data_IF_720076638256
#
_entry.id   IF_720076638256
#
_cell.length_a   1.000
_cell.length_b   1.000
_cell.length_c   1.000
_cell.angle_alpha   90.00
_cell.angle_beta   90.00
_cell.angle_gamma   90.00
#
_symmetry.space_group_name_H-M   'P 1'
#
loop_
_entity.id
_entity.type
_entity.pdbx_description
1 polymer ?
#
# COMPACT_ATOMS: atom_id res chain seq x y z
N UNK A 1 6.56 -4.67 5.19
CA UNK A 1 7.39 -4.27 6.92
C UNK A 1 7.64 -4.54 8.12
N UNK A 2 7.29 -5.23 8.51
CA UNK A 2 7.08 -5.95 10.05
C UNK A 2 8.64 -7.30 9.87
N UNK A 3 8.15 -7.77 8.50
CA UNK A 3 9.67 -8.44 8.65
C UNK A 3 10.43 -7.70 7.60
N UNK A 4 10.51 -6.84 7.22
CA UNK A 4 11.84 -5.75 6.81
C UNK A 4 12.59 -4.82 8.30
N UNK A 5 11.41 -4.65 9.11
CA UNK A 5 11.84 -4.34 10.60
C UNK A 5 13.02 -5.11 10.92
N UNK A 6 12.38 -6.82 11.00
CA UNK A 6 13.01 -7.67 11.73
C UNK A 6 14.12 -7.47 11.18
N UNK A 7 14.29 -7.97 10.03
CA UNK A 7 15.54 -8.42 9.00
C UNK A 7 16.69 -6.98 9.10
N UNK A 8 16.44 -5.67 8.85
CA UNK A 8 17.07 -5.06 9.61
C UNK A 8 17.62 -4.75 11.14
N UNK A 9 16.89 -5.11 12.05
CA UNK A 9 16.99 -5.17 13.70
C UNK A 9 18.18 -6.93 13.65
N UNK A 10 17.93 -7.73 13.04
CA UNK A 10 18.62 -8.62 13.22
C UNK A 10 20.02 -8.60 12.62
N UNK A 11 19.86 -7.36 11.51
CA UNK A 11 21.39 -6.96 10.93
C UNK A 11 22.26 -5.93 11.91
N UNK A 12 21.36 -5.09 12.14
CA UNK A 12 21.94 -4.66 12.99
C UNK A 12 22.31 -4.78 14.28
N UNK A 13 21.71 -5.95 15.09
CA UNK A 13 21.79 -6.43 16.67
C UNK A 13 23.09 -7.84 16.27
N UNK A 14 23.15 -7.94 14.94
CA UNK A 14 24.14 -9.19 14.85
C UNK A 14 25.65 -8.45 14.15
N UNK A 15 25.00 -7.52 13.45
CA UNK A 15 26.26 -6.78 12.23
C UNK A 15 27.69 -6.09 12.74
N UNK A 16 27.18 -5.27 14.22
CA UNK A 16 28.34 -4.99 14.56
C UNK A 16 29.52 -5.86 15.57
N UNK A 17 29.42 -6.79 15.37
CA UNK A 17 30.19 -8.01 16.33
C UNK A 17 31.45 -9.00 15.37
N UNK A 18 30.96 -8.50 14.02
CA UNK A 18 31.86 -9.23 13.45
C UNK A 18 32.66 -8.83 12.09
N UNK A 19 34.07 -8.99 12.37
CA UNK A 19 34.67 -7.74 11.82
C UNK A 19 34.97 -8.58 10.57
N UNK A 20 34.80 -9.63 10.06
CA UNK A 20 35.07 -10.69 9.39
C UNK A 20 34.66 -10.81 7.74
N UNK A 21 33.09 -10.68 7.81
CA UNK A 21 32.29 -11.55 6.86
C UNK A 21 31.81 -10.66 6.84
N UNK A 22 31.50 -10.95 5.38
CA UNK A 22 30.66 -10.24 3.78
C UNK A 22 30.72 -9.01 3.69
N UNK A 23 30.63 -8.35 2.84
CA UNK A 23 29.95 -6.74 2.50
C UNK A 23 28.54 -6.68 3.22
N UNK A 24 29.16 -5.90 4.24
CA UNK A 24 28.10 -5.68 5.20
C UNK A 24 26.81 -4.88 4.06
N UNK A 25 27.07 -3.87 3.11
CA UNK A 25 26.18 -3.64 2.39
C UNK A 25 25.17 -4.37 1.58
N UNK A 26 25.34 -5.71 1.88
CA UNK A 26 24.42 -6.86 0.68
C UNK A 26 23.21 -6.74 1.54
N UNK A 27 23.31 -7.02 3.06
CA UNK A 27 21.73 -7.59 3.81
C UNK A 27 20.92 -6.16 3.63
N UNK A 28 21.51 -4.75 3.56
CA UNK A 28 21.14 -3.30 4.00
C UNK A 28 20.42 -3.20 2.43
N UNK A 29 21.37 -3.81 1.48
CA UNK A 29 21.17 -3.50 0.07
C UNK A 29 19.88 -4.24 -0.27
N UNK A 30 19.64 -5.62 0.20
CA UNK A 30 18.52 -6.67 -0.16
C UNK A 30 17.19 -5.88 0.13
N UNK A 31 17.45 -5.57 1.84
CA UNK A 31 16.63 -4.31 2.75
C UNK A 31 15.53 -3.18 1.78
N UNK A 32 16.68 -2.52 1.57
CA UNK A 32 16.32 -1.82 1.03
C UNK A 32 15.61 -1.57 -0.73
N UNK A 33 16.06 -3.29 -1.22
CA UNK A 33 15.06 -2.93 -2.34
C UNK A 33 14.20 -3.80 -2.28
N UNK A 34 13.80 -4.51 -1.08
CA UNK A 34 12.62 -5.58 -0.74
C UNK A 34 11.81 -4.40 -0.38
N UNK A 35 12.03 -3.12 0.57
CA UNK A 35 11.20 -2.07 1.14
C UNK A 35 10.79 -1.29 -0.22
N UNK A 36 11.59 -0.86 -1.16
CA UNK A 36 11.23 -0.27 -2.35
C UNK A 36 10.14 -1.07 -2.91
N UNK A 37 10.80 -3.14 -3.07
CA UNK A 37 9.54 -3.57 -4.17
C UNK A 37 8.39 -3.27 -2.90
N UNK A 38 8.13 -3.48 -2.45
CA UNK A 38 6.77 -3.30 -1.34
C UNK A 38 5.66 -1.98 -1.51
N UNK A 39 6.34 -0.94 -2.02
CA UNK A 39 5.29 -0.08 -2.49
C UNK A 39 5.09 -0.18 -4.11
N UNK A 40 5.86 -0.94 -4.73
CA UNK A 40 5.27 -1.63 -6.01
C UNK A 40 4.12 -2.61 -6.13
N UNK A 41 4.55 -3.81 -5.18
CA UNK A 41 3.43 -4.60 -5.15
C UNK A 41 1.41 -3.54 -4.14
N UNK A 42 1.87 -3.16 -3.19
CA UNK A 42 1.00 -2.08 -2.80
C UNK A 42 -0.07 -1.44 -3.61
N UNK A 43 0.94 -1.14 -5.20
CA UNK A 43 0.72 -0.41 -6.23
C UNK A 43 -0.03 -1.32 -6.67
N UNK A 44 0.61 -2.35 -7.59
CA UNK A 44 0.45 -3.33 -8.16
C UNK A 44 -1.24 -3.75 -7.46
N UNK A 45 -1.30 -4.19 -6.16
CA UNK A 45 -2.62 -4.60 -5.59
C UNK A 45 -3.72 -3.75 -5.66
N UNK A 46 -3.24 -2.55 -5.63
CA UNK A 46 -4.62 -1.33 -5.57
C UNK A 46 -5.00 -1.40 -6.95
N UNK A 47 -3.67 -1.49 -8.63
CA UNK A 47 -4.45 -1.87 -10.02
C UNK A 47 -5.47 -3.01 -9.95
N UNK A 48 -5.17 -4.00 -9.25
CA UNK A 48 -5.75 -5.44 -9.43
C UNK A 48 -7.31 -4.92 -8.90
N UNK A 49 -7.23 -4.50 -7.82
CA UNK A 49 -8.44 -4.39 -6.77
C UNK A 49 -9.53 -3.24 -7.53
N UNK A 50 -8.94 -2.07 -8.73
CA UNK A 50 -9.36 -1.66 -8.77
C UNK A 50 -9.88 -1.98 -10.48
N UNK A 51 -9.36 -3.15 -11.48
CA UNK A 51 -9.60 -3.74 -12.55
C UNK A 51 -10.54 -4.60 -12.04
N UNK A 52 -10.36 -5.36 -11.09
CA UNK A 52 -11.30 -6.66 -10.51
C UNK A 52 -12.68 -6.77 -9.54
N UNK A 53 -13.07 -5.26 -9.87
CA UNK A 53 -14.06 -5.07 -8.88
C UNK A 53 -15.21 -5.98 -8.95
N UNK A 54 -15.48 -6.73 -8.06
CA UNK A 54 -16.66 -7.51 -7.81
C UNK A 54 -15.81 -8.98 -7.70
N UNK A 55 -15.13 -9.69 -8.52
CA UNK A 55 -13.81 -10.63 -8.43
C UNK A 55 -12.91 -10.94 -7.59
N UNK A 56 -12.39 -9.68 -7.22
CA UNK A 56 -11.62 -9.78 -6.09
C UNK A 56 -11.75 -9.83 -4.82
N UNK A 57 -13.04 -9.46 -4.43
CA UNK A 57 -13.53 -10.24 -3.21
C UNK A 57 -13.81 -11.49 -3.39
N UNK A 58 -14.18 -12.18 -4.27
CA UNK A 58 -14.88 -13.54 -4.37
C UNK A 58 -13.25 -14.55 -4.81
N UNK A 59 -12.53 -13.84 -5.61
CA UNK A 59 -10.87 -14.58 -5.00
C UNK A 59 -10.50 -14.53 -3.66
N UNK A 60 -10.70 -13.83 -2.61
CA UNK A 60 -9.80 -13.73 -1.65
C UNK A 60 -10.96 -14.10 -0.85
N UNK A 61 -12.68 -14.45 -1.21
CA UNK A 61 -13.43 -15.10 -0.07
C UNK A 61 -12.43 -16.23 0.69
N UNK A 62 -11.91 -16.45 1.42
CA UNK A 62 -11.39 -17.60 2.43
C UNK A 62 -10.03 -17.32 2.71
N UNK A 63 -9.33 -17.09 1.44
CA UNK A 63 -7.69 -17.05 1.57
C UNK A 63 -7.45 -15.76 0.88
N UNK A 64 -6.63 -14.82 1.36
CA UNK A 64 -5.90 -13.70 0.59
C UNK A 64 -4.92 -13.88 -0.50
N UNK A 65 -5.70 -15.07 -1.79
CA UNK A 65 -4.63 -15.60 -3.02
C UNK A 65 -3.35 -14.18 -3.58
N UNK A 66 -4.39 -13.22 -4.03
CA UNK A 66 -3.84 -12.07 -4.94
C UNK A 66 -2.53 -11.92 -3.83
N UNK A 67 -2.96 -11.15 -2.02
CA UNK A 67 -1.55 -10.83 -1.77
C UNK A 67 -0.80 -12.22 -1.22
N UNK A 68 -0.97 -13.03 -1.18
CA UNK A 68 0.47 -14.01 -1.04
C UNK A 68 1.44 -14.16 -2.40
N UNK A 69 0.63 -14.51 -3.70
CA UNK A 69 1.47 -14.16 -4.71
C UNK A 69 1.95 -12.91 -5.17
N UNK A 70 1.67 -11.70 -4.47
CA UNK A 70 2.02 -10.24 -4.65
C UNK A 70 3.30 -10.46 -3.87
N UNK A 71 3.00 -10.88 -2.64
CA UNK A 71 4.46 -11.21 -1.41
C UNK A 71 5.27 -12.25 -2.10
N UNK A 72 5.14 -13.27 -2.65
CA UNK A 72 5.93 -13.69 -3.33
C UNK A 72 6.68 -13.36 -4.31
N UNK A 73 6.55 -12.56 -5.28
CA UNK A 73 6.56 -12.12 -6.08
C UNK A 73 7.94 -10.98 -5.94
N UNK A 74 7.32 -10.07 -4.53
CA UNK A 74 8.09 -8.99 -4.17
C UNK A 74 9.55 -9.38 -3.79
N UNK A 75 9.64 -10.68 -3.09
CA UNK A 75 10.24 -11.45 -2.30
C UNK A 75 11.61 -11.95 -3.71
N UNK A 76 10.73 -12.95 -4.67
CA UNK A 76 11.55 -13.00 -5.92
C UNK A 76 12.48 -12.07 -6.63
N UNK A 77 12.03 -10.72 -6.33
CA UNK A 77 12.19 -10.03 -7.31
C UNK A 77 13.61 -9.36 -6.54
N UNK A 78 13.27 -8.92 -4.99
CA UNK A 78 14.43 -8.77 -3.91
C UNK A 78 15.73 -9.13 -4.04
N UNK A 79 15.56 -11.34 -3.98
CA UNK A 79 16.87 -12.26 -4.11
C UNK A 79 16.90 -12.16 -5.73
N UNK A 80 16.11 -11.52 -6.70
CA UNK A 80 16.55 -11.68 -8.11
C UNK A 80 17.69 -10.66 -8.53
N UNK A 81 17.01 -9.21 -8.08
CA UNK A 81 17.97 -8.19 -7.75
C UNK A 81 18.98 -8.26 -7.07
N UNK A 82 19.06 -9.12 -5.67
CA UNK A 82 20.44 -9.34 -4.95
C UNK A 82 21.48 -10.03 -5.87
N UNK A 83 20.84 -11.07 -6.51
CA UNK A 83 21.57 -12.03 -7.22
C UNK A 83 22.53 -11.30 -8.23
N UNK A 84 21.76 -10.28 -9.42
CA UNK A 84 21.90 -9.57 -10.29
C UNK A 84 23.34 -8.31 -10.15
N UNK A 85 22.74 -8.08 -9.24
CA UNK A 85 23.69 -6.98 -8.70
C UNK A 85 24.76 -6.97 -7.97
N UNK A 86 24.95 -8.63 -7.49
CA UNK A 86 26.58 -8.85 -6.87
C UNK A 86 27.43 -8.87 -8.62
N UNK A 87 27.23 -9.21 -9.55
CA UNK A 87 28.04 -8.99 -10.95
C UNK A 87 28.53 -7.79 -11.00
N UNK A 88 29.48 -6.87 -10.40
CA UNK A 88 30.63 -5.99 -10.03
C UNK A 88 30.26 -4.63 -10.86
N UNK A 89 29.45 -4.51 -11.53
CA UNK A 89 29.75 -3.23 -12.82
C UNK A 89 29.00 -1.86 -12.34
N UNK A 90 28.15 -1.64 -11.32
CA UNK A 90 28.00 -0.52 -10.94
C UNK A 90 27.53 0.19 -9.59
N UNK A 91 27.94 0.77 -8.72
CA UNK A 91 27.90 1.50 -7.62
C UNK A 91 26.65 2.45 -7.45
N UNK A 92 26.17 2.95 -8.53
CA UNK A 92 25.08 3.83 -8.34
C UNK A 92 23.49 3.10 -9.05
N UNK A 93 23.63 1.89 -10.32
CA UNK A 93 22.17 1.70 -10.53
C UNK A 93 21.37 1.80 -9.58
N UNK A 94 21.85 0.81 -8.18
CA UNK A 94 20.36 0.98 -7.33
C UNK A 94 19.86 1.74 -6.73
N UNK A 95 20.94 3.27 -6.85
CA UNK A 95 20.51 4.25 -6.50
C UNK A 95 19.26 5.07 -7.78
N UNK A 96 19.98 4.93 -9.06
CA UNK A 96 19.19 5.10 -10.30
C UNK A 96 17.62 4.31 -10.23
N UNK A 97 18.29 3.08 -10.00
CA UNK A 97 16.63 2.00 -10.11
C UNK A 97 15.49 2.49 -9.14
N UNK A 98 16.20 2.55 -7.98
CA UNK A 98 15.16 3.29 -6.84
C UNK A 98 14.42 4.52 -7.15
N UNK A 99 15.37 5.52 -8.16
CA UNK A 99 14.79 6.61 -8.42
C UNK A 99 13.51 6.46 -9.39
N UNK A 100 13.42 5.75 -10.00
CA UNK A 100 13.05 5.07 -11.58
C UNK A 100 11.78 4.78 -10.97
N UNK A 101 11.95 3.43 -9.57
CA UNK A 101 11.13 2.46 -9.60
C UNK A 101 10.14 3.45 -8.41
N UNK A 102 10.48 4.35 -7.89
CA UNK A 102 9.84 5.60 -6.84
C UNK A 102 9.32 6.33 -7.94
N UNK A 103 9.44 7.16 -9.16
CA UNK A 103 8.82 8.26 -10.03
C UNK A 103 7.40 7.46 -10.77
N UNK A 104 7.83 5.61 -11.20
CA UNK A 104 6.63 5.13 -11.80
C UNK A 104 6.00 5.16 -10.61
N UNK A 105 5.82 4.78 -9.44
CA UNK A 105 4.80 4.52 -8.55
C UNK A 105 4.01 5.45 -8.12
N UNK A 106 4.88 7.28 -8.06
CA UNK A 106 4.34 8.19 -7.97
C UNK A 106 3.25 8.18 -9.70
N UNK A 107 3.43 8.52 -10.63
CA UNK A 107 3.16 8.81 -11.43
C UNK A 107 2.17 7.74 -11.82
N UNK A 108 1.85 6.14 -11.18
CA UNK A 108 0.91 5.35 -11.43
C UNK A 108 -0.26 5.74 -10.14
N UNK A 109 0.27 6.37 -8.99
CA UNK A 109 -0.50 7.22 -8.26
C UNK A 109 -1.51 7.87 -8.07
N UNK A 110 -0.92 8.88 -9.35
CA UNK A 110 -1.72 10.01 -9.51
C UNK A 110 -2.54 9.74 -10.58
N UNK A 111 -2.37 8.55 -11.40
CA UNK A 111 -2.98 8.25 -12.59
C UNK A 111 -4.45 7.21 -12.03
N UNK A 112 -4.00 6.35 -10.50
CA UNK A 112 -5.13 5.29 -10.07
C UNK A 112 -6.24 6.58 -9.76
N UNK A 113 -6.26 7.51 -9.52
CA UNK A 113 -7.76 8.15 -8.92
C UNK A 113 -8.70 8.47 -10.25
N UNK A 114 -7.72 8.99 -11.38
CA UNK A 114 -8.46 8.98 -12.07
C UNK A 114 -9.24 7.78 -13.22
N UNK A 115 -8.34 6.44 -13.03
CA UNK A 115 -8.91 5.10 -13.25
C UNK A 115 -10.39 4.86 -12.51
N UNK A 116 -10.29 4.58 -11.08
CA UNK A 116 -11.23 4.64 -10.88
C UNK A 116 -12.55 5.54 -10.56
N UNK A 117 -11.97 6.59 -10.53
CA UNK A 117 -13.04 8.07 -11.35
C UNK A 117 -13.88 7.42 -12.60
N UNK A 118 -13.05 7.44 -13.61
CA UNK A 118 -13.71 6.69 -14.87
C UNK A 118 -14.25 5.24 -14.48
N UNK A 119 -13.84 4.52 -13.90
CA UNK A 119 -14.59 2.95 -13.57
C UNK A 119 -15.99 3.67 -12.99
N UNK A 120 -15.60 4.30 -11.62
CA UNK A 120 -17.15 4.80 -11.25
C UNK A 120 -18.07 5.57 -12.22
N UNK A 121 -17.80 6.04 -13.20
CA UNK A 121 -18.47 6.82 -13.65
C UNK A 121 -19.30 5.94 -14.59
N UNK A 122 -18.45 5.14 -15.38
CA UNK A 122 -19.40 3.37 -16.06
C UNK A 122 -20.27 3.08 -15.71
N UNK A 123 -19.77 2.78 -13.83
CA UNK A 123 -21.15 2.38 -13.27
C UNK A 123 -22.18 3.57 -12.82
N UNK A 124 -22.20 4.80 -12.66
CA UNK A 124 -23.23 5.40 -11.48
C UNK A 124 -24.33 5.26 -12.57
N UNK A 125 -24.96 5.08 -12.16
CA UNK A 125 -26.92 4.79 -12.61
C UNK A 125 -26.98 6.86 -13.28
N UNK A 126 -27.15 6.81 -14.59
CA UNK A 126 -27.49 8.16 -15.30
C UNK A 126 -28.98 8.58 -14.61
N UNK A 127 -29.59 9.20 -13.83
CA UNK A 127 -30.43 9.66 -13.45
C UNK A 127 -31.08 10.41 -14.45
N UNK A 128 -32.49 10.57 -15.14
CA UNK A 128 -33.08 11.38 -15.99
C UNK A 128 -33.53 10.99 -17.57
N UNK A 129 -33.01 9.37 -17.98
CA UNK A 129 -33.33 9.21 -19.32
C UNK A 129 -34.08 7.78 -18.86
N UNK A 130 -35.69 7.63 -18.67
CA UNK A 130 -36.43 6.07 -18.82
C UNK A 130 -36.06 5.45 -19.70
N UNK A 131 -36.14 3.84 -19.24
CA UNK A 131 -35.08 3.23 -19.84
C UNK A 131 -36.00 2.64 -21.05
N UNK A 132 -35.57 3.23 -22.30
CA UNK A 132 -35.86 2.63 -23.71
C UNK A 132 -35.77 0.63 -23.23
N UNK A 133 -37.23 0.20 -23.22
CA UNK A 133 -36.86 -1.23 -23.21
C UNK A 133 -36.28 -2.09 -23.58
N UNK A 134 -35.17 -1.77 -24.65
CA UNK A 134 -34.24 -2.52 -25.33
C UNK A 134 -33.00 -2.67 -25.22
N UNK A 135 -32.37 -2.40 -24.28
CA UNK A 135 -31.15 -2.75 -23.83
C UNK A 135 -31.17 -2.90 -21.70
N UNK A 136 -31.46 -3.82 -21.53
CA UNK A 136 -31.23 -3.75 -19.93
C UNK A 136 -29.64 -3.84 -19.28
N UNK A 137 -29.54 -2.09 -19.45
CA UNK A 137 -27.99 -2.53 -18.52
C UNK A 137 -28.59 -2.99 -17.11
N UNK A 138 -27.92 -3.48 -16.23
CA UNK A 138 -28.03 -4.56 -14.91
C UNK A 138 -28.03 -3.29 -14.06
N UNK A 139 -28.85 -2.69 -13.51
CA UNK A 139 -28.24 -1.60 -11.92
C UNK A 139 -27.47 -2.01 -11.77
N UNK A 140 -26.78 -1.80 -11.67
CA UNK A 140 -24.99 -1.79 -10.39
C UNK A 140 -25.99 -2.57 -9.36
N UNK A 141 -25.83 -3.73 -8.46
CA UNK A 141 -26.44 -3.78 -7.50
C UNK A 141 -25.78 -3.36 -6.55
N UNK A 142 -26.48 -3.26 -5.39
CA UNK A 142 -26.08 -2.18 -4.17
C UNK A 142 -24.87 -2.89 -3.87
N UNK A 143 -24.32 -4.20 -3.60
CA UNK A 143 -22.87 -4.78 -3.33
C UNK A 143 -22.19 -3.98 -3.85
N UNK A 144 -22.39 -3.70 -5.66
CA UNK A 144 -21.06 -3.46 -6.12
C UNK A 144 -20.99 -1.66 -5.91
N UNK A 145 -22.06 -1.18 -5.46
CA UNK A 145 -21.94 0.10 -4.77
C UNK A 145 -21.05 0.49 -3.22
N UNK A 146 -20.84 -0.44 -2.37
CA UNK A 146 -20.75 -0.99 -1.17
C UNK A 146 -19.24 -0.69 -1.68
N UNK A 147 -18.54 -1.97 -2.71
CA UNK A 147 -17.41 -2.37 -3.11
C UNK A 147 -16.53 -1.33 -3.54
N UNK A 148 -17.47 -0.44 -3.83
CA UNK A 148 -17.04 0.77 -4.54
C UNK A 148 -16.55 1.89 -3.52
N UNK A 149 -17.12 2.53 -2.68
CA UNK A 149 -16.91 2.96 -1.93
C UNK A 149 -15.80 2.83 -0.65
N UNK A 150 -15.82 1.21 -0.17
CA UNK A 150 -14.64 0.49 0.66
C UNK A 150 -13.05 0.76 -0.04
N UNK A 151 -13.11 0.49 -1.60
CA UNK A 151 -12.09 0.34 -2.29
C UNK A 151 -11.39 2.08 -2.17
N UNK A 152 -12.43 3.34 -2.49
CA UNK A 152 -11.97 4.54 -2.13
C UNK A 152 -11.98 4.75 -0.78
N UNK A 153 -12.19 4.37 0.27
CA UNK A 153 -11.73 4.32 1.19
C UNK A 153 -10.05 3.72 1.37
N UNK A 154 -10.56 2.42 0.65
CA UNK A 154 -8.96 1.80 0.97
C UNK A 154 -7.52 2.76 0.25
N UNK A 155 -8.68 3.07 -0.68
CA UNK A 155 -7.88 3.95 -1.82
C UNK A 155 -6.68 5.12 -1.25
N UNK A 156 -8.15 5.68 -0.35
CA UNK A 156 -7.20 6.68 0.53
C UNK A 156 -6.95 6.59 1.78
N UNK A 157 -6.74 5.37 2.25
CA UNK A 157 -5.99 4.90 3.61
C UNK A 157 -4.19 4.64 2.55
N UNK A 158 -4.62 3.88 1.67
CA UNK A 158 -3.30 3.66 0.97
C UNK A 158 -2.29 4.94 0.77
N UNK A 159 -3.10 5.93 -0.10
CA UNK A 159 -2.60 7.23 -0.09
C UNK A 159 -1.54 7.63 1.01
N UNK A 160 -2.14 7.58 2.07
CA UNK A 160 -1.22 8.16 3.39
C UNK A 160 0.04 7.14 3.71
N UNK A 161 0.10 6.38 3.18
CA UNK A 161 0.48 4.73 3.77
C UNK A 161 1.56 5.27 2.87
N UNK A 162 1.45 5.28 1.46
CA UNK A 162 2.59 5.31 0.13
C UNK A 162 2.99 6.61 0.01
N UNK A 163 2.40 7.88 0.93
CA UNK A 163 3.11 9.05 0.76
C UNK A 163 4.87 8.53 1.99
N UNK A 164 3.98 8.69 3.17
CA UNK A 164 5.49 7.98 4.07
C UNK A 164 6.59 7.19 3.82
N UNK A 165 5.72 5.95 2.66
CA UNK A 165 6.32 5.16 2.32
C UNK A 165 7.56 5.27 1.70
N UNK A 166 7.48 6.47 0.07
CA UNK A 166 7.98 7.12 -0.42
C UNK A 166 9.13 8.35 0.19
N UNK A 167 8.37 9.33 1.22
CA UNK A 167 9.59 10.05 1.55
C UNK A 167 10.62 8.74 2.37
N UNK A 168 9.93 8.06 3.41
CA UNK A 168 11.24 6.64 3.59
C UNK A 168 12.09 6.52 2.55
N UNK A 169 11.74 5.85 1.93
CA UNK A 169 12.62 5.49 0.54
C UNK A 169 13.46 6.54 -0.24
N UNK A 170 13.17 7.97 -0.05
CA UNK A 170 13.99 8.74 -0.67
C UNK A 170 14.96 9.10 0.36
N UNK A 171 14.33 9.46 1.96
CA UNK A 171 15.61 9.66 2.94
C UNK A 171 16.66 8.14 3.11
N UNK A 172 16.22 6.80 2.93
CA UNK A 172 16.78 5.77 3.08
C UNK A 172 18.35 5.90 2.16
N UNK A 173 17.44 5.74 0.73
CA UNK A 173 18.27 5.57 -0.17
C UNK A 173 19.18 7.09 -0.03
N UNK A 174 19.32 8.03 0.29
CA UNK A 174 20.03 9.44 0.69
C UNK A 174 20.86 9.00 1.23
N UNK A 175 20.57 8.65 2.71
CA UNK A 175 21.50 8.16 3.65
C UNK A 175 22.70 7.00 3.13
N UNK A 176 22.07 5.92 2.68
CA UNK A 176 22.73 4.86 2.34
C UNK A 176 23.86 5.43 0.76
N UNK A 177 23.55 6.12 -0.02
CA UNK A 177 24.71 6.86 -0.94
C UNK A 177 25.54 7.65 -0.15
N UNK A 178 25.11 8.55 1.33
CA UNK A 178 26.18 9.39 1.72
C UNK A 178 27.12 8.49 2.43
N UNK A 179 26.40 7.21 3.23
CA UNK A 179 27.24 6.16 4.14
C UNK A 179 28.05 5.30 3.10
N UNK A 180 27.70 4.89 1.88
CA UNK A 180 28.49 4.36 0.84
C UNK A 180 29.47 5.12 0.49
N UNK A 181 29.86 6.23 0.64
CA UNK A 181 31.06 7.22 0.66
C UNK A 181 31.97 7.40 1.90
N UNK A 182 31.34 7.53 3.27
CA UNK A 182 32.10 6.91 4.33
C UNK A 182 33.07 5.98 4.69
N UNK A 183 34.23 6.36 5.07
CA UNK A 183 35.46 5.53 5.79
C UNK A 183 34.38 4.27 6.63
N UNK A 184 34.74 3.26 6.80
CA UNK A 184 33.98 1.73 7.24
C UNK A 184 34.14 2.37 8.94
N UNK A 185 33.68 2.08 9.96
CA UNK A 185 33.38 2.08 10.90
C UNK A 185 34.21 3.45 11.76
N UNK A 186 33.95 4.51 10.94
CA UNK A 186 34.50 5.80 11.80
C UNK A 186 32.48 6.29 12.43
N UNK A 187 32.44 6.94 13.46
CA UNK A 187 31.24 6.90 14.16
C UNK A 187 30.17 7.63 13.29
N UNK A 188 30.55 8.87 12.31
CA UNK A 188 29.92 9.06 11.52
C UNK A 188 28.97 7.80 10.72
N UNK A 189 29.69 6.86 10.10
CA UNK A 189 29.00 5.60 9.23
C UNK A 189 28.55 4.95 10.49
N UNK A 190 28.09 5.18 11.79
CA UNK A 190 27.90 4.02 12.71
C UNK A 190 26.21 4.99 12.61
N UNK A 191 26.76 6.19 13.12
CA UNK A 191 25.49 7.36 12.95
C UNK A 191 24.52 7.29 11.86
N UNK A 192 25.09 6.84 10.75
CA UNK A 192 24.32 6.93 9.65
C UNK A 192 23.46 5.60 9.06
N UNK A 193 23.94 4.23 9.59
CA UNK A 193 23.22 2.90 9.58
C UNK A 193 22.28 2.93 10.89
N UNK A 194 22.57 3.30 11.76
CA UNK A 194 21.04 4.03 13.15
C UNK A 194 20.46 4.45 12.38
N UNK A 195 20.58 6.01 11.85
CA UNK A 195 19.57 6.90 11.25
C UNK A 195 18.78 6.09 10.06
N UNK A 196 19.44 5.00 9.36
CA UNK A 196 18.31 4.81 8.14
C UNK A 196 17.60 3.53 8.73
N UNK A 197 17.93 3.18 10.09
CA UNK A 197 16.86 1.88 11.00
C UNK A 197 15.89 3.08 11.95
N UNK A 198 16.64 3.82 12.67
CA UNK A 198 15.41 4.70 12.78
C UNK A 198 14.15 5.36 11.65
N UNK A 199 14.95 5.67 10.90
CA UNK A 199 13.69 5.96 9.88
C UNK A 199 12.87 4.91 9.18
N UNK A 200 13.63 3.82 9.03
CA UNK A 200 12.55 2.92 8.71
C UNK A 200 11.61 2.59 10.05
N UNK A 201 11.98 1.95 10.84
CA UNK A 201 11.25 1.66 12.00
C UNK A 201 10.20 2.91 12.56
N UNK A 202 10.49 3.99 12.10
CA UNK A 202 9.36 5.29 12.57
C UNK A 202 8.47 5.35 11.73
N UNK A 203 8.94 4.65 10.22
CA UNK A 203 7.74 4.86 8.68
C UNK A 203 6.76 3.78 9.28
N UNK A 204 7.54 2.87 9.93
CA UNK A 204 6.75 1.32 10.41
C UNK A 204 5.68 1.65 11.19
N UNK A 205 5.99 2.32 12.41
CA UNK A 205 5.36 2.83 13.74
C UNK A 205 3.98 3.45 12.78
N UNK A 206 4.44 4.94 12.15
CA UNK A 206 3.66 5.62 11.36
C UNK A 206 2.25 4.81 10.58
N UNK A 207 2.95 4.19 9.75
CA UNK A 207 2.04 3.63 8.58
C UNK A 207 0.71 2.73 9.60
N UNK A 208 1.31 2.19 10.95
CA UNK A 208 0.66 1.33 11.80
C UNK A 208 -0.41 2.05 12.62
N UNK A 209 0.13 3.41 12.70
CA UNK A 209 -0.90 4.44 13.47
C UNK A 209 -1.85 4.88 12.52
N UNK A 210 -1.61 5.11 11.33
CA UNK A 210 -2.97 5.60 10.10
C UNK A 210 -3.47 4.39 10.08
N UNK A 211 -3.25 2.90 9.98
CA UNK A 211 -4.44 2.17 9.86
C UNK A 211 -5.02 1.81 10.91
N UNK A 212 -4.46 1.97 12.31
CA UNK A 212 -5.21 2.13 13.52
C UNK A 212 -6.29 3.67 13.50
N UNK A 213 -5.89 4.49 13.18
CA UNK A 213 -6.61 5.55 13.12
C UNK A 213 -7.78 5.64 12.30
N UNK A 214 -7.63 5.05 11.11
CA UNK A 214 -8.66 4.92 10.52
C UNK A 214 -9.78 3.77 10.33
N UNK A 215 -9.37 2.52 10.67
CA UNK A 215 -9.94 1.42 11.30
C UNK A 215 -10.98 2.06 12.55
N UNK A 216 -10.44 2.67 13.92
CA UNK A 216 -10.82 3.31 14.87
C UNK A 216 -11.96 4.28 14.23
N UNK A 217 -11.97 4.99 13.43
CA UNK A 217 -12.86 6.31 13.06
C UNK A 217 -14.16 5.22 12.20
N UNK A 218 -14.12 4.47 11.65
CA UNK A 218 -14.90 3.67 11.31
C UNK A 218 -15.86 2.57 12.17
N UNK A 219 -15.19 2.24 13.05
CA UNK A 219 -16.19 1.73 14.35
C UNK A 219 -17.14 2.60 14.86
N UNK A 220 -16.68 3.95 15.17
CA UNK A 220 -17.47 4.95 16.32
C UNK A 220 -18.60 5.57 14.97
N UNK A 221 -18.36 5.51 14.00
CA UNK A 221 -19.85 5.71 13.12
C UNK A 221 -20.88 4.76 13.23
N UNK A 222 -20.73 3.93 13.71
CA UNK A 222 -21.91 2.47 13.56
C UNK A 222 -22.65 3.49 14.66
N UNK A 223 -23.89 4.14 14.32
CA UNK A 223 -25.03 4.01 14.88
C UNK A 223 -25.40 2.98 15.37
N UNK A 224 -26.17 2.37 17.26
CA UNK A 224 -26.58 1.84 17.40
C UNK A 224 -27.93 1.76 16.92
N UNK A 225 -28.18 0.68 16.05
CA UNK A 225 -29.58 0.78 15.67
C UNK A 225 -30.11 0.11 16.88
N UNK A 226 -31.41 0.78 17.52
CA UNK A 226 -32.21 0.16 18.22
C UNK A 226 -32.91 -0.63 17.43
N UNK A 227 -32.64 -2.23 17.91
CA UNK A 227 -33.26 -3.40 17.21
C UNK A 227 -34.52 -4.07 17.73
N UNK A 228 -35.46 -2.96 17.13
CA UNK A 228 -36.79 -3.26 16.74
C UNK A 228 -36.77 -4.75 15.27
N UNK A 229 -37.30 -5.66 16.17
CA UNK A 229 -37.61 -6.92 15.00
C UNK A 229 -38.26 -6.20 13.46
N UNK A 230 -37.21 -5.68 12.64
CA UNK A 230 -37.43 -4.85 11.46
C UNK A 230 -37.59 -6.40 10.51
N UNK A 231 -38.40 -6.34 9.77
CA UNK A 231 -38.62 -7.59 8.22
C UNK A 231 -37.23 -6.95 7.67
N UNK A 232 -36.26 -8.31 7.41
CA UNK A 232 -35.13 -7.96 6.83
C UNK A 232 -34.74 -7.04 5.78
N UNK A 233 -36.14 -6.91 4.63
CA UNK A 233 -36.29 -6.22 4.00
C UNK A 233 -36.14 -4.77 4.54
N UNK A 234 -36.85 -4.39 5.77
CA UNK A 234 -36.99 -3.17 6.28
C UNK A 234 -35.50 -2.59 6.53
N UNK A 235 -34.69 -3.38 7.49
CA UNK A 235 -33.25 -3.07 8.11
C UNK A 235 -32.53 -3.58 7.04
N UNK A 236 -32.33 -4.07 5.85
CA UNK A 236 -31.81 -2.86 4.58
C UNK A 236 -31.84 -1.91 3.81
N UNK A 237 -33.32 -1.52 4.11
CA UNK A 237 -33.38 -0.07 3.46
C UNK A 237 -33.33 0.77 4.66
N UNK A 238 -33.34 0.63 5.79
CA UNK A 238 -33.03 1.26 6.73
C UNK A 238 -31.47 1.64 6.85
N UNK A 239 -31.10 0.22 6.66
CA UNK A 239 -29.24 0.52 6.57
C UNK A 239 -28.75 1.17 5.70
N UNK A 240 -29.27 1.44 4.26
CA UNK A 240 -29.17 2.12 3.55
C UNK A 240 -29.81 3.27 3.15
N UNK A 241 -30.53 4.01 3.68
CA UNK A 241 -31.09 5.40 3.96
C UNK A 241 -29.86 6.13 4.55
N UNK A 242 -29.58 5.08 6.13
CA UNK A 242 -28.70 5.95 6.97
C UNK A 242 -27.20 6.09 5.62
N UNK A 243 -26.68 5.25 4.88
CA UNK A 243 -25.28 5.45 4.39
C UNK A 243 -25.69 5.88 3.62
N UNK A 244 -26.70 6.36 2.42
CA UNK A 244 -26.55 7.21 1.38
C UNK A 244 -26.91 8.55 1.90
N UNK A 245 -27.59 8.71 3.46
CA UNK A 245 -27.09 10.11 4.17
C UNK A 245 -25.72 10.70 4.41
N UNK A 246 -25.00 10.02 4.93
CA UNK A 246 -23.69 10.00 5.45
C UNK A 246 -23.07 9.85 3.98
N UNK A 247 -23.22 9.32 3.05
CA UNK A 247 -21.99 9.67 1.86
C UNK A 247 -22.46 10.65 1.43
N UNK A 248 -23.70 11.44 1.30
CA UNK A 248 -23.96 12.74 0.88
C UNK A 248 -23.30 13.60 1.76
N UNK A 249 -23.21 13.38 2.99
CA UNK A 249 -22.68 14.34 3.69
C UNK A 249 -21.14 14.97 3.13
N UNK A 250 -20.33 13.83 3.28
CA UNK A 250 -18.88 13.63 3.45
C UNK A 250 -18.74 13.85 1.15
N UNK A 251 -19.41 14.12 0.56
CA UNK A 251 -19.16 14.28 -1.09
C UNK A 251 -19.55 15.99 -0.73
N UNK A 252 -20.01 16.78 0.23
CA UNK A 252 -19.84 18.10 0.28
C UNK A 252 -18.96 18.98 1.21
N UNK A 253 -17.80 18.22 1.31
CA UNK A 253 -16.41 18.50 1.80
C UNK A 253 -15.37 18.02 1.33
#
# INVERSE_FOLDING_TARGET
>A
MLVEVVHTTIFISNGFDYPEYVPMWYPLDTTLLVFLAHLIAQVVERIIATVLVGSYDEIGRGFPFIAVVIIVCQWLYGIASFCILQTYVIKYIKVVQSLVEIAFTVAVYFLLPYISQRVYNKYKPTGSRAPSKTRARPYASLSLRYETFENLKAATITAKITVIQIITNILTFLLHAWGKNMQRNTFEWLITMKAIHGIIYASAISQQVIVLMELSYGERQIVPCKVEPLSVEKQQNLYFEQYSNQWNMQMKT
#
